data_IF_587982185248
#
_entry.id   IF_587982185248
#
_cell.length_a   1.000
_cell.length_b   1.000
_cell.length_c   1.000
_cell.angle_alpha   90.00
_cell.angle_beta   90.00
_cell.angle_gamma   90.00
#
_symmetry.space_group_name_H-M   'P 1'
#
loop_
_entity.id
_entity.type
_entity.pdbx_description
1 polymer ?
#
# COMPACT_ATOMS: atom_id res chain seq x y z
N UNK A 1 -4.69 -21.28 -5.37
CA UNK A 1 -4.02 -20.52 -7.05
C UNK A 1 -4.43 -18.97 -7.40
N UNK A 2 -3.86 -18.15 -7.18
CA UNK A 2 -4.42 -17.03 -8.12
C UNK A 2 -3.76 -16.33 -9.37
N UNK A 3 -4.74 -16.94 -10.39
CA UNK A 3 -4.64 -16.53 -11.76
C UNK A 3 -3.98 -15.15 -12.03
N UNK A 4 -3.90 -14.16 -11.25
CA UNK A 4 -3.78 -13.07 -11.19
C UNK A 4 -2.35 -12.48 -10.26
N UNK A 5 -1.85 -13.42 -9.64
CA UNK A 5 -0.65 -13.25 -8.94
C UNK A 5 0.45 -12.87 -9.35
N UNK A 6 0.61 -12.94 -10.65
CA UNK A 6 1.83 -12.68 -11.58
C UNK A 6 1.42 -10.70 -12.07
N UNK A 7 0.29 -10.55 -12.08
CA UNK A 7 -0.25 -9.17 -12.42
C UNK A 7 0.05 -7.87 -11.14
N UNK A 8 -0.79 -8.67 -9.56
CA UNK A 8 -0.56 -8.30 -8.81
C UNK A 8 0.76 -7.64 -8.10
N UNK A 9 1.89 -8.53 -8.45
CA UNK A 9 3.47 -8.39 -7.94
C UNK A 9 4.14 -6.99 -9.12
N UNK A 10 3.46 -7.28 -10.29
CA UNK A 10 3.78 -6.37 -11.41
C UNK A 10 3.28 -4.45 -11.04
N UNK A 11 2.18 -4.76 -10.64
CA UNK A 11 1.25 -3.76 -10.76
C UNK A 11 2.10 -3.06 -8.98
N UNK A 12 2.24 -3.70 -8.03
CA UNK A 12 2.98 -3.36 -6.81
C UNK A 12 4.24 -3.17 -6.80
N UNK A 13 5.25 -3.67 -7.73
CA UNK A 13 6.44 -2.98 -8.20
C UNK A 13 6.36 -1.74 -8.38
N UNK A 14 5.59 -1.98 -9.53
CA UNK A 14 6.01 -0.22 -10.46
C UNK A 14 4.96 0.99 -9.52
N UNK A 15 3.79 0.66 -8.59
CA UNK A 15 3.56 1.84 -7.85
C UNK A 15 4.72 2.06 -6.74
N UNK A 16 4.84 1.30 -5.61
CA UNK A 16 6.20 1.33 -5.04
C UNK A 16 7.29 2.06 -5.87
N UNK A 17 8.26 1.50 -6.72
CA UNK A 17 8.99 2.04 -7.83
C UNK A 17 8.50 3.81 -7.92
N UNK A 18 7.10 4.22 -8.56
CA UNK A 18 7.41 5.49 -9.13
C UNK A 18 7.01 6.07 -7.59
N UNK A 19 6.17 5.79 -6.69
CA UNK A 19 5.80 6.33 -5.34
C UNK A 19 6.62 6.98 -4.58
N UNK A 20 7.89 5.97 -4.51
CA UNK A 20 8.81 6.40 -3.55
C UNK A 20 9.98 6.68 -4.53
N UNK A 21 10.11 6.81 -5.19
CA UNK A 21 10.67 8.31 -6.51
C UNK A 21 10.18 9.60 -6.50
N UNK A 22 9.52 9.43 -6.67
CA UNK A 22 8.65 11.19 -6.57
C UNK A 22 8.76 11.63 -5.35
N UNK A 23 8.15 10.56 -4.26
CA UNK A 23 8.06 11.43 -3.09
C UNK A 23 8.70 10.56 -1.85
N UNK A 24 10.13 10.82 -2.38
CA UNK A 24 11.51 9.95 -1.63
C UNK A 24 11.17 10.45 0.58
N UNK A 25 10.69 11.27 0.72
CA UNK A 25 10.05 11.69 2.03
C UNK A 25 8.62 11.09 2.40
N UNK A 26 8.01 10.56 2.23
CA UNK A 26 7.05 9.55 2.36
C UNK A 26 7.20 8.93 3.29
N UNK A 27 6.41 9.04 4.51
CA UNK A 27 6.33 7.99 5.35
C UNK A 27 5.24 8.30 6.46
N UNK A 28 4.58 6.83 6.58
CA UNK A 28 3.38 6.71 7.84
C UNK A 28 4.07 7.95 9.06
N UNK A 29 2.98 8.24 9.48
CA UNK A 29 3.06 9.48 10.58
C UNK A 29 1.67 8.48 11.75
N UNK A 30 1.12 7.35 11.95
CA UNK A 30 0.55 6.99 12.51
C UNK A 30 -0.13 5.77 12.40
N UNK A 31 -0.96 4.90 13.01
CA UNK A 31 -1.31 3.69 12.84
C UNK A 31 -2.46 3.59 11.50
N UNK A 32 -2.37 2.31 10.98
CA UNK A 32 -3.50 2.62 9.79
C UNK A 32 -4.94 2.19 10.81
N UNK A 33 -6.05 3.10 10.56
CA UNK A 33 -7.21 2.15 10.24
C UNK A 33 -7.74 1.04 9.90
N UNK A 34 -7.64 0.23 10.42
CA UNK A 34 -8.11 -1.70 9.53
C UNK A 34 -9.94 -1.25 10.10
N UNK A 35 -10.10 -1.91 8.52
CA UNK A 35 -11.75 -1.87 8.50
C UNK A 35 -11.94 -3.75 9.33
N UNK A 36 -13.08 -3.88 10.14
CA UNK A 36 -13.09 -5.35 10.84
C UNK A 36 -13.65 -6.24 9.74
N UNK A 37 -12.78 -7.36 9.41
CA UNK A 37 -13.51 -7.96 8.64
C UNK A 37 -13.06 -9.85 8.41
N UNK A 38 -13.64 -10.75 8.43
CA UNK A 38 -13.66 -12.04 8.52
C UNK A 38 -13.07 -12.57 7.44
N UNK A 39 -13.10 -11.39 6.38
CA UNK A 39 -12.68 -11.85 4.94
C UNK A 39 -11.84 -11.91 3.87
N UNK A 40 -11.42 -10.22 4.32
CA UNK A 40 -10.24 -9.75 4.05
C UNK A 40 -9.53 -8.81 5.06
N UNK A 41 -8.47 -8.57 4.53
CA UNK A 41 -7.68 -7.95 5.46
C UNK A 41 -7.30 -6.40 5.00
N UNK A 42 -7.90 -5.50 5.12
CA UNK A 42 -8.32 -4.06 5.01
C UNK A 42 -7.34 -2.96 5.65
N UNK A 43 -6.84 -2.08 4.91
CA UNK A 43 -6.41 -0.94 5.57
C UNK A 43 -7.66 0.51 5.00
N UNK A 44 -8.32 1.22 5.50
CA UNK A 44 -9.14 2.41 5.36
C UNK A 44 -8.51 3.07 5.23
N UNK A 45 -8.07 3.81 5.87
CA UNK A 45 -6.88 4.97 5.52
C UNK A 45 -5.30 4.72 6.41
N UNK A 46 -4.23 5.02 6.00
CA UNK A 46 -3.26 5.60 6.66
C UNK A 46 -2.37 6.75 6.03
N UNK A 47 -2.56 7.54 7.94
CA UNK A 47 -1.68 8.81 7.59
C UNK A 47 -0.22 8.73 7.22
N UNK A 48 -0.10 9.68 6.20
CA UNK A 48 1.28 10.10 5.91
C UNK A 48 1.68 11.83 6.28
N UNK A 49 3.25 11.63 6.25
CA UNK A 49 4.23 12.83 5.85
C UNK A 49 4.88 12.46 4.52
N UNK A 50 5.70 13.45 3.99
CA UNK A 50 6.20 14.38 3.01
C UNK A 50 7.12 15.11 3.70
N UNK A 51 8.44 14.71 4.25
CA UNK A 51 9.25 15.29 4.77
C UNK A 51 10.37 16.37 3.50
#
# INVERSE_FOLDING_TARGET
FCLGAGLARLEMRILFRELLTRLPGVRACGEPVLVPSSFDHRVASLPFVLD
#
